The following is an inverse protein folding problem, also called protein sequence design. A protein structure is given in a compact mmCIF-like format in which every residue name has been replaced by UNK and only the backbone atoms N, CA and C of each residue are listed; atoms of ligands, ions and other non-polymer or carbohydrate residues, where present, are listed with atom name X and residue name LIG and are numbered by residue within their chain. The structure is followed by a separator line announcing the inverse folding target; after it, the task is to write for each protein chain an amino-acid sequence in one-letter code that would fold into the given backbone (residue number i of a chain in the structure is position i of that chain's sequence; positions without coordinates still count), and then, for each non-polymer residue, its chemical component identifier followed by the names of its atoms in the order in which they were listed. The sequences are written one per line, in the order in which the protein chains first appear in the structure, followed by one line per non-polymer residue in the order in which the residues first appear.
data_IF_246204516742
#
_entry.id   IF_246204516742
#
_cell.length_a   1.000
_cell.length_b   1.000
_cell.length_c   1.000
_cell.angle_alpha   90.00
_cell.angle_beta   90.00
_cell.angle_gamma   90.00
#
_symmetry.space_group_name_H-M   'P 1'
#
loop_
_entity.id
_entity.type
_entity.pdbx_description
1 polymer ?
#
# COMPACT_ATOMS: atom_id res chain seq x y z
N UNK A 1 -20.32 6.74 -2.76
CA UNK A 1 -20.28 5.80 -2.43
C UNK A 1 -20.08 5.20 -3.54
N UNK A 2 -21.18 5.65 -4.61
CA UNK A 2 -21.13 4.51 -5.76
C UNK A 2 -19.75 4.43 -7.00
N UNK A 3 -18.95 5.90 -6.89
CA UNK A 3 -17.68 5.51 -7.28
C UNK A 3 -16.62 4.81 -6.73
N UNK A 4 -16.27 4.57 -5.85
CA UNK A 4 -15.59 3.83 -4.89
C UNK A 4 -15.95 2.16 -5.10
N UNK A 5 -17.37 2.02 -5.06
CA UNK A 5 -17.03 0.52 -5.12
C UNK A 5 -16.96 0.13 -6.78
N UNK A 6 -17.15 1.28 -7.37
CA UNK A 6 -16.99 0.52 -9.15
C UNK A 6 -15.38 0.42 -9.08
N UNK A 7 -14.47 1.87 -8.08
CA UNK A 7 -12.84 1.64 -7.89
C UNK A 7 -12.63 0.34 -7.62
N UNK A 8 -13.43 -0.23 -6.77
CA UNK A 8 -12.56 -1.78 -5.63
C UNK A 8 -12.70 -2.89 -6.88
N UNK A 9 -13.70 -3.01 -7.94
CA UNK A 9 -14.17 -3.38 -8.98
C UNK A 9 -13.22 -3.48 -10.64
N UNK A 10 -12.71 -2.21 -10.23
CA UNK A 10 -11.24 -2.14 -11.40
C UNK A 10 -10.32 -3.75 -11.67
N UNK A 11 -10.04 -3.99 -12.76
CA UNK A 11 -8.89 -5.02 -13.07
C UNK A 11 -7.83 -5.06 -12.23
N UNK A 12 -7.55 -4.40 -12.14
CA UNK A 12 -5.83 -3.44 -10.62
C UNK A 12 -6.31 -3.75 -9.60
N UNK A 13 -7.55 -4.20 -9.19
CA UNK A 13 -7.69 -4.83 -7.87
C UNK A 13 -8.16 -5.33 -7.64
N UNK A 14 -8.29 -6.59 -8.57
CA UNK A 14 -8.46 -7.85 -8.36
C UNK A 14 -7.88 -9.03 -7.37
N UNK A 15 -6.83 -8.62 -7.61
CA UNK A 15 -5.72 -8.87 -6.00
C UNK A 15 -6.43 -8.98 -4.77
N UNK A 16 -6.20 -7.81 -4.94
CA UNK A 16 -7.04 -6.91 -3.44
C UNK A 16 -8.37 -7.61 -2.97
N UNK A 17 -9.09 -7.85 -3.90
CA UNK A 17 -10.69 -8.58 -3.68
C UNK A 17 -10.47 -10.22 -3.94
N UNK A 18 -9.61 -10.96 -4.14
CA UNK A 18 -9.24 -11.74 -3.99
C UNK A 18 -8.66 -12.20 -2.51
N UNK A 19 -7.92 -11.73 -1.91
CA UNK A 19 -7.12 -10.91 -0.74
C UNK A 19 -8.13 -10.84 0.31
N UNK A 20 -9.05 -10.05 0.20
CA UNK A 20 -10.26 -9.96 1.10
C UNK A 20 -11.18 -11.45 1.05
N UNK A 21 -11.25 -11.93 0.31
CA UNK A 21 -11.90 -13.27 -0.28
C UNK A 21 -11.62 -14.25 1.21
N UNK A 22 -9.77 -14.35 0.65
CA UNK A 22 -9.22 -15.36 1.39
C UNK A 22 -9.19 -15.11 3.19
N UNK A 23 -9.39 -13.62 3.34
CA UNK A 23 -9.28 -13.18 4.30
C UNK A 23 -10.72 -13.54 5.26
N UNK A 24 -12.23 -12.94 4.84
CA UNK A 24 -13.33 -13.75 5.06
C UNK A 24 -13.12 -15.16 5.08
N UNK A 25 -12.62 -15.95 4.33
CA UNK A 25 -12.55 -17.31 4.26
C UNK A 25 -11.86 -18.04 5.33
N UNK A 26 -10.73 -17.21 5.73
CA UNK A 26 -9.82 -17.26 6.69
C UNK A 26 -10.51 -17.44 8.45
N UNK A 27 -11.73 -16.52 8.16
CA UNK A 27 -12.65 -15.91 9.63
C UNK A 27 -12.94 -16.96 9.89
N UNK A 28 -14.01 -17.28 8.31
CA UNK A 28 -14.69 -18.75 8.65
C UNK A 28 -14.24 -19.86 9.11
N UNK A 29 -13.33 -20.25 8.47
CA UNK A 29 -12.77 -21.85 9.18
C UNK A 29 -12.26 -21.63 11.04
N UNK A 30 -11.77 -20.11 10.84
CA UNK A 30 -10.88 -19.97 12.54
C UNK A 30 -12.28 -19.95 13.76
N UNK A 31 -13.39 -19.63 13.05
CA UNK A 31 -14.54 -19.06 14.06
C UNK A 31 -15.90 -20.06 14.04
N UNK A 32 -15.75 -20.82 13.32
CA UNK A 32 -16.66 -21.75 12.68
C UNK A 32 -17.39 -22.75 13.81
N UNK A 33 -16.65 -23.14 14.60
CA UNK A 33 -16.77 -24.01 15.38
C UNK A 33 -17.26 -23.33 17.11
N UNK A 34 -16.80 -22.24 16.93
CA UNK A 34 -18.07 -20.95 18.24
C UNK A 34 -19.19 -20.81 17.83
N UNK A 35 -19.78 -21.47 16.50
CA UNK A 35 -20.99 -21.33 16.06
C UNK A 35 -21.69 -19.84 15.95
N UNK A 36 -22.94 -19.61 15.77
CA UNK A 36 -23.14 -18.05 14.83
C UNK A 36 -23.06 -16.99 15.55
N UNK A 37 -23.37 -16.80 16.95
CA UNK A 37 -23.15 -15.71 17.38
C UNK A 37 -21.63 -15.67 17.81
N UNK A 38 -20.74 -16.13 17.50
CA UNK A 38 -19.12 -16.21 17.70
C UNK A 38 -18.81 -15.19 16.26
N UNK A 39 -19.38 -15.76 15.22
CA UNK A 39 -19.10 -15.47 13.62
C UNK A 39 -19.92 -14.22 13.79
N UNK A 40 -21.08 -13.63 14.18
CA UNK A 40 -21.80 -12.55 14.10
C UNK A 40 -20.82 -11.48 15.35
N UNK A 41 -20.34 -11.69 15.95
CA UNK A 41 -19.67 -10.55 16.70
C UNK A 41 -17.85 -10.69 16.09
N UNK A 42 -17.49 -11.87 15.48
CA UNK A 42 -16.21 -11.24 14.70
C UNK A 42 -16.63 -10.59 13.21
N UNK A 43 -17.64 -10.85 12.62
CA UNK A 43 -17.90 -10.22 11.50
C UNK A 43 -18.41 -8.67 12.16
N UNK A 44 -18.67 -8.34 12.86
CA UNK A 44 -19.26 -6.92 13.53
C UNK A 44 -18.16 -6.09 13.85
N UNK A 45 -16.82 -6.67 14.71
CA UNK A 45 -16.01 -6.18 14.33
C UNK A 45 -15.37 -5.65 13.45
N UNK A 46 -14.98 -6.96 12.48
CA UNK A 46 -14.69 -6.46 10.71
C UNK A 46 -15.09 -5.95 10.41
N UNK A 47 -16.61 -5.46 10.43
CA UNK A 47 -16.99 -4.23 9.67
C UNK A 47 -16.87 -3.03 10.39
N UNK A 48 -16.73 -3.09 12.11
CA UNK A 48 -16.76 -1.57 12.44
C UNK A 48 -15.10 -1.35 12.47
N UNK A 49 -14.07 -2.33 12.19
CA UNK A 49 -12.79 -1.97 11.81
C UNK A 49 -12.68 -1.19 10.18
N UNK A 50 -13.39 -1.83 9.36
CA UNK A 50 -13.63 -1.02 7.95
C UNK A 50 -14.04 0.02 7.86
N UNK A 51 -15.02 0.36 8.72
CA UNK A 51 -16.03 1.47 8.90
C UNK A 51 -15.15 2.98 9.86
N UNK A 52 -14.04 2.70 10.69
CA UNK A 52 -13.21 3.34 11.43
C UNK A 52 -12.41 3.49 10.28
N UNK A 53 -11.74 2.80 9.23
CA UNK A 53 -10.51 2.97 8.48
C UNK A 53 -10.84 3.83 7.50
N UNK A 54 -12.25 4.44 7.40
CA UNK A 54 -12.59 5.15 5.89
C UNK A 54 -13.25 6.58 6.79
N UNK A 55 -12.99 6.45 8.20
CA UNK A 55 -13.22 7.83 9.37
C UNK A 55 -12.06 8.69 8.89
N UNK A 56 -12.19 9.60 9.16
CA UNK A 56 -11.17 10.95 9.27
C UNK A 56 -10.01 10.58 10.34
N UNK A 57 -10.33 9.87 11.57
CA UNK A 57 -9.51 9.14 12.48
C UNK A 57 -8.59 7.96 11.93
N UNK A 58 -9.28 6.71 10.65
CA UNK A 58 -7.98 6.07 10.23
C UNK A 58 -6.97 6.94 9.18
N UNK A 59 -7.03 8.15 8.96
CA UNK A 59 -6.54 9.00 7.81
C UNK A 59 -5.12 9.49 8.77
N UNK A 60 -5.98 9.94 10.17
CA UNK A 60 -5.04 10.64 11.14
C UNK A 60 -4.53 9.71 11.57
N UNK A 61 -4.68 8.30 11.55
CA UNK A 61 -3.51 7.06 12.30
C UNK A 61 -2.19 7.05 10.88
N UNK A 62 -2.72 7.06 9.47
CA UNK A 62 -1.89 7.00 8.96
C UNK A 62 -0.77 7.81 8.59
N UNK A 63 -1.50 8.84 8.94
CA UNK A 63 -0.37 10.28 8.96
C UNK A 63 0.29 10.20 9.87
N UNK A 64 -0.12 10.08 11.24
CA UNK A 64 0.85 9.86 12.12
C UNK A 64 1.88 8.52 12.24
N UNK A 65 1.75 7.32 11.76
CA UNK A 65 2.79 6.27 11.62
C UNK A 65 3.69 6.67 10.49
N UNK A 66 3.09 7.48 9.40
CA UNK A 66 3.71 7.73 8.28
C UNK A 66 5.18 8.93 8.96
N UNK A 67 4.60 9.79 10.34
CA UNK A 67 5.23 10.57 10.97
C UNK A 67 5.11 12.34 10.07
N UNK A 68 3.77 12.24 9.45
CA UNK A 68 3.58 13.18 8.58
C UNK A 68 3.03 14.29 9.61
N UNK A 69 3.35 15.49 9.58
CA UNK A 69 3.11 16.70 10.13
C UNK A 69 3.28 17.70 9.26
N UNK A 70 1.82 18.76 9.86
CA UNK A 70 1.36 19.93 9.52
C UNK A 70 2.29 21.06 9.02
N UNK A 71 2.41 21.23 7.74
CA UNK A 71 3.77 22.40 7.39
C UNK A 71 3.13 23.55 7.76
N UNK A 72 4.20 24.12 8.65
CA UNK A 72 4.03 25.35 9.46
C UNK A 72 5.14 26.31 8.87
N UNK A 73 5.77 26.05 8.50
CA UNK A 73 6.78 26.89 7.64
C UNK A 73 6.87 27.75 6.22
N UNK A 74 6.72 28.69 6.71
CA UNK A 74 5.97 30.00 5.43
C UNK A 74 6.97 29.25 4.05
N UNK A 75 8.00 29.25 4.24
CA UNK A 75 9.18 28.66 3.14
C UNK A 75 8.45 27.86 2.16
N UNK A 76 8.74 26.50 3.06
CA UNK A 76 8.54 24.99 2.61
C UNK A 76 7.00 25.00 2.33
N UNK A 77 5.72 25.88 2.65
CA UNK A 77 4.69 26.18 1.78
C UNK A 77 4.86 26.34 0.11
N UNK A 78 5.51 28.04 0.40
CA UNK A 78 5.74 28.96 -0.51
C UNK A 78 6.66 27.82 -2.10
N UNK A 79 7.27 26.72 -1.49
CA UNK A 79 8.02 25.63 -2.28
C UNK A 79 7.15 24.90 -2.94
N UNK A 80 6.21 24.03 -2.34
CA UNK A 80 5.35 22.71 -2.56
C UNK A 80 4.21 23.29 -3.05
N UNK A 81 3.07 24.63 -2.53
CA UNK A 81 1.99 24.55 -3.34
C UNK A 81 1.76 25.07 -4.14
N UNK A 82 2.79 26.00 -5.15
CA UNK A 82 2.41 26.34 -6.26
C UNK A 82 2.54 24.53 -7.23
N UNK A 83 3.51 23.72 -7.15
CA UNK A 83 3.21 23.08 -7.59
C UNK A 83 2.10 21.47 -7.63
N UNK A 84 1.74 21.33 -5.94
CA UNK A 84 0.74 20.38 -6.04
C UNK A 84 -0.70 21.66 -6.66
N UNK A 85 -0.70 22.91 -6.29
CA UNK A 85 -2.06 23.21 -7.21
C UNK A 85 -1.80 22.86 -8.76
N UNK A 86 -0.54 22.82 -9.90
CA UNK A 86 -0.36 23.40 -11.17
C UNK A 86 -0.80 21.42 -11.46
N UNK A 87 -0.23 20.45 -10.64
CA UNK A 87 -0.76 19.27 -10.90
C UNK A 87 -1.97 18.82 -10.95
N UNK A 88 -2.75 19.38 -9.41
CA UNK A 88 -4.05 19.13 -9.28
C UNK A 88 -4.98 19.64 -10.59
N UNK A 89 -5.07 20.79 -10.87
CA UNK A 89 -5.63 21.64 -11.62
C UNK A 89 -5.38 21.21 -13.20
N UNK A 90 -3.99 20.07 -13.20
CA UNK A 90 -4.19 18.97 -14.42
C UNK A 90 -4.81 17.93 -14.32
N UNK A 91 -4.47 17.58 -13.03
CA UNK A 91 -5.87 16.44 -12.94
C UNK A 91 -7.17 16.23 -12.61
N UNK A 92 -7.53 17.60 -12.01
CA UNK A 92 -9.20 17.91 -12.10
C UNK A 92 -9.59 17.93 -13.50
N UNK A 93 -8.55 18.32 -14.69
CA UNK A 93 -9.10 18.53 -16.07
C UNK A 93 -9.33 17.13 -16.72
N UNK A 94 -8.67 16.02 -16.21
CA UNK A 94 -8.86 14.70 -16.57
C UNK A 94 -10.15 13.96 -15.55
N UNK A 95 -9.69 13.94 -14.51
CA UNK A 95 -10.51 13.40 -13.77
C UNK A 95 -11.67 14.85 -12.69
N UNK A 96 -13.31 15.60 -13.13
CA UNK A 96 -13.85 16.36 -12.49
C UNK A 96 -14.34 16.01 -11.14
N UNK A 97 -14.62 14.68 -10.92
CA UNK A 97 -14.83 14.10 -9.70
C UNK A 97 -14.22 13.96 -8.61
N UNK A 98 -12.85 14.16 -8.58
CA UNK A 98 -11.89 14.25 -7.86
C UNK A 98 -12.04 15.23 -6.76
N UNK A 99 -11.94 15.15 -5.59
CA UNK A 99 -11.46 16.49 -4.51
C UNK A 99 -11.12 17.44 -5.10
N UNK A 100 -11.69 18.63 -4.61
CA UNK A 100 -11.48 20.12 -4.95
C UNK A 100 -10.38 20.56 -4.45
N UNK A 101 -9.82 19.82 -2.52
CA UNK A 101 -9.19 20.45 -1.68
C UNK A 101 -8.20 19.37 -1.60
N UNK A 102 -6.61 19.98 -1.35
CA UNK A 102 -5.45 18.59 -1.42
C UNK A 102 -4.85 19.20 -0.14
N UNK A 103 -4.92 18.50 1.00
CA UNK A 103 -4.26 18.91 2.44
C UNK A 103 -2.78 18.03 1.85
N UNK A 104 -1.64 19.01 2.40
CA UNK A 104 -0.29 18.77 2.77
C UNK A 104 0.38 18.82 3.40
N UNK A 105 1.11 17.50 3.69
CA UNK A 105 1.85 17.69 5.16
C UNK A 105 3.40 17.00 4.72
N UNK A 106 4.40 16.96 5.36
CA UNK A 106 5.91 17.10 5.73
C UNK A 106 5.66 16.18 6.39
N UNK A 107 7.24 15.24 6.05
CA UNK A 107 7.89 14.03 6.61
C UNK A 107 9.36 14.64 6.76
N UNK A 108 10.03 14.62 7.60
CA UNK A 108 11.28 15.80 7.97
C UNK A 108 12.04 14.26 7.73
N UNK A 109 12.56 13.72 6.36
CA UNK A 109 13.78 12.67 6.24
C UNK A 109 14.18 13.17 4.75
N UNK A 110 15.60 12.57 4.53
CA UNK A 110 16.43 13.47 3.28
C UNK A 110 15.65 12.10 2.12
N UNK A 111 14.92 11.22 2.35
CA UNK A 111 14.51 10.61 1.50
C UNK A 111 14.05 11.15 0.45
N UNK A 112 13.91 10.81 -1.42
CA UNK A 112 13.27 11.48 -2.09
C UNK A 112 11.88 10.75 -2.57
N UNK A 113 10.63 11.32 -1.82
CA UNK A 113 9.70 10.58 -2.06
C UNK A 113 8.41 11.62 -1.70
N UNK A 114 7.07 11.55 -2.07
CA UNK A 114 6.01 11.79 -1.61
C UNK A 114 5.31 10.28 -1.45
N UNK A 115 3.55 10.96 -0.71
CA UNK A 115 3.01 9.83 -0.20
C UNK A 115 1.57 10.28 -0.14
N UNK A 116 0.69 9.53 -1.22
CA UNK A 116 -1.01 9.79 -1.51
C UNK A 116 -1.33 8.95 -0.17
N UNK A 117 -2.08 9.81 0.74
CA UNK A 117 -2.69 9.44 1.79
C UNK A 117 -4.44 9.28 2.36
N UNK A 118 -5.22 8.58 2.36
CA UNK A 118 -6.54 8.70 2.83
C UNK A 118 -7.25 9.07 1.17
N UNK A 119 -8.02 10.27 1.74
CA UNK A 119 -8.57 10.71 0.40
C UNK A 119 -8.59 12.20 -0.49
N UNK A 120 -7.64 12.95 0.11
CA UNK A 120 -7.01 14.24 -0.01
C UNK A 120 -5.73 14.82 0.50
N UNK A 121 -5.13 13.77 1.29
CA UNK A 121 -3.77 14.27 1.58
C UNK A 121 -2.60 13.83 0.58
N UNK A 122 -1.67 14.63 0.46
CA UNK A 122 -0.54 14.81 -0.23
C UNK A 122 0.85 14.90 1.20
N UNK A 123 1.96 13.97 1.87
CA UNK A 123 2.56 13.81 2.12
C UNK A 123 3.93 13.96 1.54
N UNK A 124 4.45 14.59 1.59
CA UNK A 124 5.98 15.26 1.16
C UNK A 124 7.42 15.54 2.16
N UNK A 125 8.58 14.51 1.29
CA UNK A 125 9.84 14.72 2.56
C UNK A 125 10.40 15.92 2.14
N UNK A 126 10.80 16.30 2.82
CA UNK A 126 12.10 17.16 2.99
C UNK A 126 13.62 17.14 1.57
N UNK A 127 13.65 15.53 1.82
CA UNK A 127 14.38 15.60 0.16
C UNK A 127 13.79 15.38 -0.97
N UNK A 128 12.66 15.71 -1.10
CA UNK A 128 12.13 15.94 -2.62
C UNK A 128 11.76 17.30 -2.69
N UNK A 129 11.91 18.31 -1.68
CA UNK A 129 11.79 19.35 -1.95
C UNK A 129 13.16 20.15 -2.03
N UNK A 130 14.04 19.69 -2.19
CA UNK A 130 15.48 20.38 -2.64
C UNK A 130 16.07 19.45 -3.91
N UNK A 131 14.66 18.49 -4.78
CA UNK A 131 15.06 17.84 -5.89
C UNK A 131 14.86 19.43 -6.84
N UNK A 132 14.82 19.45 -8.25
CA UNK A 132 14.75 20.56 -9.25
C UNK A 132 12.85 20.20 -9.43
N UNK A 133 12.65 21.38 -9.49
CA UNK A 133 11.48 21.36 -10.10
C UNK A 133 10.54 20.14 -10.82
N UNK A 134 11.25 19.81 -12.09
CA UNK A 134 10.84 18.64 -12.82
C UNK A 134 10.44 17.41 -12.35
N UNK A 135 11.31 17.39 -11.12
CA UNK A 135 11.96 15.67 -10.23
C UNK A 135 10.32 15.69 -9.35
N UNK A 136 10.18 17.18 -8.66
CA UNK A 136 9.18 17.50 -7.75
C UNK A 136 7.37 17.56 -8.52
N UNK A 137 7.42 18.14 -9.49
CA UNK A 137 5.96 17.60 -10.88
C UNK A 137 5.83 15.72 -10.96
N UNK A 138 7.27 15.35 -11.74
CA UNK A 138 7.23 14.10 -11.72
C UNK A 138 6.42 13.15 -10.80
N UNK A 139 7.03 13.40 -9.20
CA UNK A 139 6.52 12.29 -8.41
C UNK A 139 5.45 12.70 -7.75
N UNK A 140 5.05 14.58 -7.48
CA UNK A 140 3.59 14.66 -7.53
C UNK A 140 2.14 14.49 -8.03
N UNK A 141 2.47 14.01 -9.83
CA UNK A 141 2.02 13.73 -10.87
C UNK A 141 1.37 12.08 -10.41
N UNK A 142 2.46 11.25 -10.38
CA UNK A 142 2.01 9.94 -9.35
C UNK A 142 1.69 9.91 -8.63
N UNK A 143 1.36 10.29 -7.67
CA UNK A 143 0.88 10.58 -6.33
C UNK A 143 -0.67 11.36 -6.50
N UNK A 144 -0.83 12.44 -7.27
CA UNK A 144 -1.82 12.78 -7.59
C UNK A 144 -3.10 11.47 -8.03
N UNK A 145 -2.30 10.88 -8.50
CA UNK A 145 -3.00 9.54 -9.72
C UNK A 145 -3.28 8.65 -9.16
N UNK A 146 -2.82 9.11 -7.89
CA UNK A 146 -3.22 7.33 -6.59
C UNK A 146 -4.36 8.13 -5.60
N UNK A 147 -4.45 9.37 -5.83
CA UNK A 147 -5.79 10.49 -5.02
C UNK A 147 -7.35 10.20 -6.51
N UNK A 148 -6.87 10.27 -7.27
CA UNK A 148 -7.97 10.16 -8.69
C UNK A 148 -7.80 9.62 -8.75
N UNK A 149 -7.71 8.15 -8.67
CA UNK A 149 -8.12 6.44 -8.70
C UNK A 149 -8.36 5.67 -7.38
N UNK A 150 -8.28 6.85 -6.36
CA UNK A 150 -8.93 6.11 -5.24
C UNK A 150 -8.19 4.96 -4.50
N UNK A 151 -6.81 5.02 -5.48
CA UNK A 151 -6.36 3.55 -4.46
C UNK A 151 -5.77 4.12 -2.78
N UNK A 152 -5.58 5.19 -2.54
CA UNK A 152 -5.28 5.53 -1.66
C UNK A 152 -6.51 5.01 -0.29
N UNK A 153 -8.08 5.33 -0.92
CA UNK A 153 -8.94 4.43 0.21
C UNK A 153 -8.65 2.85 0.11
N UNK A 154 -8.49 2.43 -1.38
CA UNK A 154 -8.60 0.93 -0.96
C UNK A 154 -6.99 0.73 -0.01
N UNK A 155 -5.94 1.04 0.01
CA UNK A 155 -4.93 1.07 1.24
C UNK A 155 -5.62 1.01 2.33
N UNK A 156 -6.50 2.07 2.73
CA UNK A 156 -7.06 2.48 4.11
C UNK A 156 -7.79 1.25 4.36
N UNK A 157 -8.45 0.57 3.31
CA UNK A 157 -8.83 -0.65 3.73
C UNK A 157 -8.63 -1.68 4.25
N UNK A 158 -7.04 -1.88 3.17
CA UNK A 158 -6.23 -2.63 3.63
C UNK A 158 -5.34 -2.88 5.05
N UNK A 159 -4.78 -1.70 4.72
CA UNK A 159 -4.36 -1.17 5.86
C UNK A 159 -5.29 -1.00 7.70
N UNK A 160 -5.89 -0.72 7.34
CA UNK A 160 -6.73 -0.24 8.33
C UNK A 160 -8.47 -0.89 8.74
N UNK A 161 -9.15 -1.31 7.75
CA UNK A 161 -9.83 -2.54 7.69
C UNK A 161 -9.45 -3.65 8.20
N UNK A 162 -8.46 -4.11 7.93
CA UNK A 162 -7.68 -5.51 7.78
C UNK A 162 -6.98 -5.43 9.26
N UNK A 163 -6.87 -4.60 10.25
CA UNK A 163 -5.65 -4.49 11.10
C UNK A 163 -6.68 -5.51 12.45
N UNK A 164 -7.45 -5.77 12.46
CA UNK A 164 -8.00 -7.07 13.65
C UNK A 164 -7.70 -8.09 12.90
N UNK A 165 -7.85 -8.36 11.78
CA UNK A 165 -7.33 -9.58 11.35
C UNK A 165 -5.63 -9.85 11.36
N UNK A 166 -4.77 -8.78 10.62
CA UNK A 166 -3.74 -8.75 11.23
C UNK A 166 -3.00 -9.01 12.23
N UNK A 167 -3.55 -8.30 13.04
CA UNK A 167 -3.13 -8.42 14.31
C UNK A 167 -3.48 -9.80 14.72
N UNK A 168 -4.66 -10.56 15.00
CA UNK A 168 -4.94 -11.69 14.72
C UNK A 168 -4.21 -12.81 14.55
N UNK A 169 -4.03 -12.62 12.70
CA UNK A 169 -3.08 -13.59 12.38
C UNK A 169 -1.16 -13.12 12.79
N UNK A 170 -0.89 -12.20 13.65
CA UNK A 170 0.43 -12.55 13.96
C UNK A 170 -0.06 -12.54 15.34
N UNK A 171 -1.06 -12.93 16.24
CA UNK A 171 -1.05 -13.24 17.78
C UNK A 171 -1.21 -14.88 17.51
N UNK A 172 -1.58 -15.27 16.29
CA UNK A 172 -1.43 -17.05 15.64
C UNK A 172 -0.61 -17.28 15.42
N UNK A 173 0.35 -16.57 14.35
CA UNK A 173 1.56 -16.77 14.38
C UNK A 173 3.16 -16.71 15.85
N UNK A 174 2.93 -16.08 16.89
CA UNK A 174 3.34 -15.99 17.57
C UNK A 174 2.93 -17.54 18.73
N UNK A 175 1.90 -17.42 18.25
CA UNK A 175 1.60 -18.57 19.27
C UNK A 175 2.00 -19.97 18.91
N UNK A 176 2.06 -20.14 17.33
CA UNK A 176 2.83 -21.42 16.50
C UNK A 176 4.19 -21.48 16.58
N UNK A 177 4.53 -20.31 16.63
CA UNK A 177 6.22 -20.31 17.25
C UNK A 177 6.33 -20.87 18.10
N UNK A 178 5.78 -20.41 19.41
CA UNK A 178 6.09 -21.03 20.54
C UNK A 178 5.63 -22.54 20.68
N UNK A 179 4.18 -22.99 20.09
CA UNK A 179 3.95 -24.12 20.17
C UNK A 179 4.92 -25.18 19.30
N UNK A 180 5.69 -24.40 18.54
CA UNK A 180 6.44 -25.24 17.45
C UNK A 180 7.53 -25.50 18.50
N UNK A 181 8.36 -24.42 19.14
CA UNK A 181 9.65 -24.43 20.15
C UNK A 181 9.26 -25.67 20.95
N UNK A 182 8.39 -25.20 22.04
CA UNK A 182 7.63 -26.58 22.94
C UNK A 182 7.60 -28.35 21.98
N UNK A 183 7.12 -28.23 20.78
CA UNK A 183 6.90 -29.55 20.36
C UNK A 183 8.25 -30.15 19.84
N UNK A 184 8.71 -28.97 19.48
CA UNK A 184 10.59 -29.45 19.30
C UNK A 184 11.27 -30.19 20.30
N UNK A 185 10.99 -29.40 21.71
CA UNK A 185 11.89 -29.65 23.09
C UNK A 185 11.23 -30.89 23.37
N UNK A 186 10.22 -31.21 23.39
CA UNK A 186 8.92 -32.06 23.86
C UNK A 186 9.56 -33.37 22.81
N UNK A 187 9.22 -33.41 21.79
CA UNK A 187 10.03 -34.39 20.83
C UNK A 187 10.98 -34.88 20.77
N UNK A 188 11.77 -33.70 21.44
CA UNK A 188 13.80 -34.32 21.77
C UNK A 188 13.40 -35.00 23.05
N UNK A 189 12.86 -34.57 24.45
CA UNK A 189 12.81 -35.42 25.48
C UNK A 189 12.07 -36.44 25.26
N UNK A 190 11.20 -36.67 24.49
CA UNK A 190 10.01 -37.85 24.51
C UNK A 190 10.62 -38.93 23.19
N UNK A 191 11.57 -38.47 22.64
CA UNK A 191 12.14 -39.00 21.22
C UNK A 191 11.02 -39.78 20.17
N UNK A 192 9.83 -38.26 20.16
CA UNK A 192 9.16 -38.49 19.61
C UNK A 192 9.15 -37.56 18.36
N UNK A 193 9.29 -38.06 17.25
CA UNK A 193 9.39 -37.08 15.77
C UNK A 193 8.27 -36.50 15.92
N UNK A 194 6.87 -37.23 16.31
CA UNK A 194 5.33 -37.24 15.70
C UNK A 194 5.37 -35.88 15.86
N UNK A 195 5.28 -35.30 17.07
CA UNK A 195 5.35 -34.49 18.50
C UNK A 195 6.04 -32.90 18.01
N UNK A 196 7.27 -33.49 17.58
CA UNK A 196 8.50 -31.84 16.76
C UNK A 196 7.18 -31.80 15.68
N UNK A 197 7.11 -32.87 15.06
CA UNK A 197 6.66 -32.22 13.35
C UNK A 197 5.06 -31.42 13.73
N UNK A 198 4.49 -31.73 14.46
CA UNK A 198 2.92 -31.33 14.12
C UNK A 198 3.20 -29.58 14.25
N UNK A 199 4.00 -29.67 15.72
CA UNK A 199 3.81 -27.85 16.02
C UNK A 199 4.81 -27.00 14.70
N UNK A 200 5.74 -27.61 14.20
CA UNK A 200 6.59 -27.17 12.84
C UNK A 200 5.62 -27.09 11.06
N UNK A 201 4.75 -28.18 11.14
CA UNK A 201 3.50 -28.01 10.12
C UNK A 201 2.60 -26.84 10.62
N UNK A 202 2.10 -26.90 11.82
CA UNK A 202 0.95 -25.57 12.05
C UNK A 202 1.36 -24.61 11.87
N UNK A 203 3.02 -24.21 12.28
CA UNK A 203 3.60 -22.80 11.61
C UNK A 203 3.73 -22.45 10.42
N UNK A 204 4.49 -23.65 10.14
CA UNK A 204 4.57 -23.43 7.87
C UNK A 204 3.52 -23.21 7.73
N UNK A 205 1.97 -23.55 7.36
CA UNK A 205 0.87 -23.65 7.08
C UNK A 205 0.14 -22.10 6.91
N UNK A 206 0.38 -21.47 8.69
CA UNK A 206 0.15 -20.17 8.45
C UNK A 206 1.36 -19.08 8.02
N UNK A 207 2.54 -19.64 7.86
CA UNK A 207 3.87 -18.66 6.91
C UNK A 207 3.18 -19.35 5.92
N UNK A 208 2.70 -20.09 5.20
CA UNK A 208 2.28 -20.46 4.00
C UNK A 208 1.19 -19.63 3.86
N UNK A 209 0.03 -19.77 4.06
CA UNK A 209 -0.91 -19.09 4.08
C UNK A 209 -0.72 -16.92 3.72
N UNK A 210 -0.16 -16.87 5.07
CA UNK A 210 0.28 -15.47 4.83
C UNK A 210 0.85 -15.06 3.57
N UNK A 211 2.08 -16.03 3.27
CA UNK A 211 2.96 -15.42 1.85
C UNK A 211 1.78 -15.87 1.13
N UNK A 212 0.69 -16.60 0.88
CA UNK A 212 0.05 -16.64 -0.54
C UNK A 212 -0.93 -15.33 -0.01
N UNK A 213 -1.33 -15.00 0.64
CA UNK A 213 -2.42 -13.79 0.51
C UNK A 213 -1.62 -12.83 0.18
N UNK A 214 -0.42 -12.12 0.39
CA UNK A 214 0.32 -11.35 0.36
C UNK A 214 0.83 -11.44 -1.23
N UNK A 215 0.77 -11.91 -1.99
CA UNK A 215 0.84 -12.53 -3.61
C UNK A 215 0.13 -11.44 -4.50
N UNK A 216 -1.41 -12.12 -4.09
CA UNK A 216 -2.33 -11.24 -4.80
C UNK A 216 -2.23 -9.76 -4.32
N UNK A 217 -2.29 -9.34 -3.14
CA UNK A 217 -1.96 -8.06 -2.46
C UNK A 217 -0.95 -7.13 -3.25
N UNK A 218 0.13 -7.84 -3.75
CA UNK A 218 1.46 -6.96 -4.22
C UNK A 218 1.22 -7.18 -5.57
N UNK A 219 0.22 -8.03 -6.41
CA UNK A 219 -0.12 -8.36 -7.20
C UNK A 219 -0.61 -6.98 -7.69
N UNK A 220 -1.90 -6.93 -7.14
CA UNK A 220 -2.72 -5.78 -7.09
C UNK A 220 -2.13 -4.32 -6.90
N UNK A 221 -1.42 -4.33 -6.07
CA UNK A 221 -0.54 -2.44 -5.84
C UNK A 221 0.55 -2.76 -7.06
N UNK A 222 1.08 -3.55 -7.70
CA UNK A 222 2.05 -3.10 -8.89
C UNK A 222 1.30 -2.94 -10.09
N UNK A 223 0.07 -3.53 -10.15
CA UNK A 223 -0.66 -2.88 -11.30
C UNK A 223 -1.26 -1.47 -11.13
N UNK A 224 -1.85 -1.45 -10.00
CA UNK A 224 -2.08 0.07 -9.39
C UNK A 224 -0.84 1.40 -9.72
N UNK A 225 0.50 1.18 -9.61
CA UNK A 225 1.76 1.35 -9.71
C UNK A 225 1.56 1.88 -11.27
N UNK A 226 1.27 0.64 -11.98
CA UNK A 226 1.27 0.94 -13.75
C UNK A 226 -0.09 2.30 -14.01
N UNK A 227 -0.89 1.72 -13.81
CA UNK A 227 -2.11 2.70 -14.06
C UNK A 227 -1.97 4.46 -13.32
N UNK A 228 -1.08 4.26 -12.00
CA UNK A 228 -0.63 5.87 -11.76
C UNK A 228 0.11 6.41 -12.74
N UNK A 229 1.32 5.68 -12.98
CA UNK A 229 2.10 6.43 -13.92
C UNK A 229 1.70 6.54 -15.31
N UNK A 230 0.61 5.82 -16.10
CA UNK A 230 -0.48 5.81 -16.93
C UNK A 230 -1.00 7.14 -17.15
N UNK A 231 -1.71 7.47 -15.58
CA UNK A 231 -2.10 9.16 -15.45
C UNK A 231 -1.21 9.78 -15.37
N UNK A 232 -0.15 9.61 -14.86
CA UNK A 232 0.83 10.66 -14.79
C UNK A 232 1.36 11.33 -16.44
N UNK A 233 1.50 10.35 -16.99
CA UNK A 233 1.55 10.48 -18.74
C UNK A 233 0.49 11.49 -19.24
N UNK A 234 -0.84 10.67 -19.32
CA UNK A 234 -1.92 11.87 -19.18
C UNK A 234 -2.33 13.05 -19.51
N UNK A 235 -2.17 13.23 -17.84
CA UNK A 235 -1.96 14.66 -17.61
C UNK A 235 -0.68 15.71 -17.86
N UNK A 236 0.62 14.75 -18.88
CA UNK A 236 1.27 15.78 -19.29
C UNK A 236 2.93 15.55 -18.64
N UNK A 237 2.52 15.08 -17.04
CA UNK A 237 3.84 14.43 -16.47
C UNK A 237 5.04 13.28 -17.25
N UNK A 238 4.86 12.05 -17.77
CA UNK A 238 5.30 11.68 -18.00
C UNK A 238 6.80 11.79 -18.15
N UNK A 239 7.32 12.99 -18.63
CA UNK A 239 8.82 12.81 -18.83
C UNK A 239 9.26 13.05 -17.39
N UNK A 240 8.77 13.95 -16.75
CA UNK A 240 9.29 14.28 -15.37
C UNK A 240 9.27 13.28 -14.45
N UNK A 241 8.05 11.81 -14.64
CA UNK A 241 8.45 11.01 -14.08
C UNK A 241 8.98 10.21 -13.78
N UNK A 242 9.37 9.83 -15.43
CA UNK A 242 10.64 8.61 -15.84
C UNK A 242 12.44 9.35 -15.14
N UNK A 243 12.14 11.20 -15.24
CA UNK A 243 13.59 11.27 -14.36
C UNK A 243 13.48 11.22 -12.66
N UNK A 244 12.47 11.23 -13.12
CA UNK A 244 12.06 10.89 -10.69
C UNK A 244 12.25 9.74 -10.90
N UNK A 245 12.15 8.55 -11.22
CA UNK A 245 12.03 7.30 -11.52
C UNK A 245 13.61 6.82 -11.29
N UNK A 246 14.23 7.28 -12.32
CA UNK A 246 15.92 7.54 -12.59
C UNK A 246 16.95 7.66 -11.68
N UNK A 247 16.26 8.96 -11.35
CA UNK A 247 17.61 9.20 -9.86
C UNK A 247 16.75 8.36 -8.78
N UNK A 248 15.59 8.45 -8.06
CA UNK A 248 15.27 7.48 -7.68
C UNK A 248 15.55 5.88 -7.52
N UNK A 249 15.94 5.64 -9.05
CA UNK A 249 16.22 4.13 -8.52
C UNK A 249 17.95 3.91 -8.05
N UNK A 250 18.50 4.93 -8.77
CA UNK A 250 19.73 4.86 -8.46
C UNK A 250 20.33 4.98 -6.96
N UNK A 251 21.30 4.02 -6.88
CA UNK A 251 21.82 3.42 -5.46
C UNK A 251 20.89 2.15 -5.16
N UNK A 252 19.64 1.79 -5.29
CA UNK A 252 18.73 0.80 -4.55
C UNK A 252 19.66 -0.62 -5.38
N UNK A 253 19.63 -1.49 -4.54
CA UNK A 253 20.35 -3.05 -4.57
C UNK A 253 19.34 -3.63 -5.26
N UNK A 254 19.89 -4.39 -6.69
CA UNK A 254 18.75 -5.50 -7.04
C UNK A 254 18.59 -6.38 -6.18
N UNK A 255 17.47 -6.17 -6.55
CA UNK A 255 16.19 -6.99 -4.93
C UNK A 255 16.59 -8.63 -5.93
N UNK A 256 16.41 -9.44 -5.10
CA UNK A 256 16.04 -11.30 -5.39
C UNK A 256 14.95 -11.47 -5.69
N UNK A 257 14.64 -12.44 -6.96
CA UNK A 257 13.34 -12.66 -7.38
C UNK A 257 12.30 -13.06 -6.18
N UNK A 258 12.54 -13.36 -5.28
CA UNK A 258 11.67 -13.50 -4.37
C UNK A 258 11.32 -12.35 -3.26
N UNK A 259 12.30 -11.16 -3.55
CA UNK A 259 11.77 -10.18 -2.45
C UNK A 259 11.14 -9.13 -3.63
N UNK A 260 11.46 -9.82 -5.15
CA UNK A 260 10.91 -8.53 -6.07
C UNK A 260 9.27 -8.93 -6.09
N UNK A 261 8.50 -10.66 -6.40
CA UNK A 261 7.81 -11.12 -6.25
C UNK A 261 6.49 -10.55 -5.34
N UNK A 262 7.22 -10.37 -3.77
CA UNK A 262 6.47 -10.01 -2.95
C UNK A 262 6.95 -8.31 -2.79
N UNK A 263 7.18 -7.53 -3.66
CA UNK A 263 7.08 -5.85 -3.83
C UNK A 263 5.96 -5.07 -3.81
N UNK A 264 5.73 -4.38 -3.15
CA UNK A 264 4.29 -3.33 -3.66
C UNK A 264 4.44 -2.61 -4.56
N UNK A 265 5.87 -2.06 -4.75
CA UNK A 265 6.47 -1.53 -5.95
C UNK A 265 6.96 -2.02 -7.45
N UNK A 266 6.58 -1.70 -8.51
CA UNK A 266 7.37 -2.44 -9.66
C UNK A 266 8.78 -2.09 -9.49
N UNK A 267 9.61 -3.04 -10.40
CA UNK A 267 11.17 -2.01 -10.47
C UNK A 267 10.87 -0.81 -11.40
N UNK A 268 11.69 0.51 -10.85
CA UNK A 268 11.51 1.11 -11.54
C UNK A 268 12.29 1.27 -12.86
N UNK A 269 12.79 0.65 -13.55
CA UNK A 269 13.46 0.13 -14.76
C UNK A 269 12.20 -0.29 -16.16
N UNK A 270 11.27 -1.14 -15.00
CA UNK A 270 9.91 -1.92 -16.07
C UNK A 270 9.04 -0.87 -15.97
N UNK A 271 8.92 0.59 -14.86
CA UNK A 271 8.25 1.58 -14.86
C UNK A 271 8.16 2.14 -16.42
N UNK A 272 9.75 2.40 -16.31
CA UNK A 272 9.94 3.45 -16.98
C UNK A 272 10.61 2.95 -18.43
N UNK A 273 10.19 1.88 -18.94
CA UNK A 273 10.15 1.12 -20.33
C UNK A 273 8.69 0.96 -20.38
N UNK A 274 7.89 1.31 -19.40
CA UNK A 274 6.28 0.95 -20.06
C UNK A 274 5.66 2.77 -20.20
N UNK A 275 6.70 3.86 -19.26
CA UNK A 275 6.51 5.13 -20.12
C UNK A 275 7.07 5.27 -21.47
N UNK A 276 7.87 4.82 -21.93
CA UNK A 276 8.69 4.80 -23.11
C UNK A 276 7.51 4.31 -24.05
N UNK A 277 7.01 2.98 -23.73
CA UNK A 277 5.94 2.30 -24.71
C UNK A 277 5.03 3.29 -24.87
N UNK A 278 4.55 4.50 -23.71
CA UNK A 278 3.69 4.99 -24.07
C UNK A 278 4.08 6.65 -24.83
N UNK A 279 5.14 6.22 -25.74
CA UNK A 279 5.41 7.64 -25.83
C UNK A 279 6.15 8.73 -25.27
N UNK A 280 6.72 8.84 -23.98
CA UNK A 280 7.40 9.17 -23.37
C UNK A 280 8.85 9.26 -23.82
N UNK A 281 9.17 10.65 -24.34
CA UNK A 281 10.53 10.39 -25.15
C UNK A 281 11.85 10.81 -23.93
N UNK A 282 12.05 9.40 -23.05
CA UNK A 282 12.93 9.55 -22.03
C UNK A 282 14.47 8.25 -22.60
N UNK A 283 15.57 8.51 -22.47
CA UNK A 283 16.84 7.56 -22.66
C UNK A 283 17.09 8.20 -21.25
N UNK A 284 17.33 6.79 -20.58
CA UNK A 284 18.19 6.32 -19.40
C UNK A 284 19.76 6.48 -19.70
N UNK A 285 20.75 7.61 -19.21
CA UNK A 285 22.02 7.28 -19.76
C UNK A 285 22.83 6.68 -18.74
#
# INVERSE_FOLDING_TARGET
MMNFIQNIFKKSNVGTIIFFLLNIMFILIIFAEGGRNTLLVVFAIYIASVLLSFSPFGEWILCFFAGAKKITRVDIQNRILPFINTVHKSAMKQTPNMTDVIETRIIYTSDVKAYAIGRKTICVTEGLLRQSDGIILGVLSHEMAHLAHRHTEVQLLIGGGNFFITAFILLLKGFAIIIAGVSIISGIRNRSFMTAAVGVLVAGVIWLWTKFCMLFLSWSMRENEYVADAYATKIGYGLELAKALDITSRGQPQTSFLKAIYSTHPNPHDRIGRLQQMGVPYSSY
#
